data_IF_692552112622
#
_entry.id   IF_692552112622
#
_cell.length_a   1.000
_cell.length_b   1.000
_cell.length_c   1.000
_cell.angle_alpha   90.00
_cell.angle_beta   90.00
_cell.angle_gamma   90.00
#
_symmetry.space_group_name_H-M   'P 1'
#
loop_
_entity.id
_entity.type
_entity.pdbx_description
1 polymer ?
#
# COMPACT_ATOMS: atom_id res chain seq x y z
N UNK A 1 -22.54 7.70 -5.16
CA UNK A 1 -22.67 9.31 -5.38
C UNK A 1 -21.68 9.70 -4.29
N UNK A 2 -20.85 10.53 -4.29
CA UNK A 2 -20.08 11.12 -3.11
C UNK A 2 -20.16 12.73 -3.03
N UNK A 3 -20.01 12.95 -1.66
CA UNK A 3 -20.09 14.67 -1.11
C UNK A 3 -18.67 14.97 -0.72
N UNK A 4 -18.15 16.03 -1.57
CA UNK A 4 -16.58 16.57 -1.45
C UNK A 4 -17.18 17.65 -0.60
N UNK A 5 -16.98 17.54 0.92
CA UNK A 5 -16.67 18.73 1.49
C UNK A 5 -15.52 19.66 1.55
N UNK A 6 -15.90 21.09 1.84
CA UNK A 6 -14.66 22.34 1.55
C UNK A 6 -13.75 21.79 2.60
N UNK A 7 -12.29 21.98 2.25
CA UNK A 7 -11.36 22.06 3.08
C UNK A 7 -11.45 22.35 4.42
N UNK A 8 -12.11 23.10 4.67
CA UNK A 8 -12.27 24.00 6.04
C UNK A 8 -13.88 23.92 6.89
N UNK A 9 -14.30 22.69 5.91
CA UNK A 9 -14.87 22.00 6.43
C UNK A 9 -15.15 22.00 8.21
N UNK A 10 -16.27 22.50 8.89
CA UNK A 10 -16.08 21.80 10.38
C UNK A 10 -16.91 20.48 10.75
N UNK A 11 -16.05 19.57 12.04
CA UNK A 11 -16.82 18.26 11.79
C UNK A 11 -18.67 18.01 11.91
N UNK A 12 -18.91 19.82 12.38
CA UNK A 12 -20.57 20.08 12.87
C UNK A 12 -21.16 19.75 11.58
N UNK A 13 -20.67 20.21 10.13
CA UNK A 13 -20.79 20.65 8.94
C UNK A 13 -21.01 18.83 8.03
N UNK A 14 -20.07 18.06 8.65
CA UNK A 14 -19.65 16.67 8.32
C UNK A 14 -21.01 15.87 8.98
N UNK A 15 -21.54 15.85 10.22
CA UNK A 15 -22.27 15.37 11.24
C UNK A 15 -23.47 15.81 10.37
N UNK A 16 -24.07 16.77 10.03
CA UNK A 16 -25.23 17.42 9.61
C UNK A 16 -25.19 16.72 7.91
N UNK A 17 -24.69 16.85 7.46
CA UNK A 17 -24.79 16.16 6.39
C UNK A 17 -24.65 14.74 6.04
N UNK A 18 -24.53 13.89 6.89
CA UNK A 18 -24.31 12.69 7.69
C UNK A 18 -25.73 12.68 8.01
N UNK A 19 -26.47 13.06 8.92
CA UNK A 19 -27.83 12.86 9.84
C UNK A 19 -28.89 13.14 8.09
N UNK A 20 -28.95 14.32 7.89
CA UNK A 20 -29.24 14.44 6.51
C UNK A 20 -29.61 13.04 5.66
N UNK A 21 -28.16 12.80 5.02
CA UNK A 21 -28.13 11.72 4.56
C UNK A 21 -29.37 10.09 5.18
N UNK A 22 -29.18 9.95 6.83
CA UNK A 22 -29.54 9.07 7.23
C UNK A 22 -30.99 9.32 7.30
N UNK A 23 -31.74 10.44 7.50
CA UNK A 23 -32.54 10.74 7.76
C UNK A 23 -33.60 10.41 6.36
N UNK A 24 -32.90 10.40 5.40
CA UNK A 24 -33.51 9.94 3.76
C UNK A 24 -33.43 8.54 3.70
N UNK A 25 -32.84 7.86 4.57
CA UNK A 25 -32.77 6.23 4.42
C UNK A 25 -31.18 5.64 3.91
N UNK A 26 -30.39 6.60 3.40
CA UNK A 26 -29.06 6.21 2.99
C UNK A 26 -28.40 5.87 4.30
N UNK A 27 -27.21 5.17 3.72
CA UNK A 27 -26.04 5.43 4.58
C UNK A 27 -25.01 6.54 4.24
N UNK A 28 -24.34 6.74 4.97
CA UNK A 28 -23.21 8.09 4.77
C UNK A 28 -21.60 7.23 5.18
N UNK A 29 -20.67 7.13 4.33
CA UNK A 29 -19.49 6.85 4.82
C UNK A 29 -18.43 7.70 4.80
N UNK A 30 -17.98 8.75 5.76
CA UNK A 30 -17.17 9.70 6.31
C UNK A 30 -15.58 9.30 5.89
N UNK A 31 -14.67 9.73 4.91
CA UNK A 31 -13.06 9.28 4.92
C UNK A 31 -12.65 10.90 5.12
N UNK A 32 -11.58 11.01 6.29
CA UNK A 32 -11.12 12.28 6.35
C UNK A 32 -9.69 12.71 5.58
N UNK A 33 -9.04 11.37 5.58
CA UNK A 33 -7.86 11.66 4.25
C UNK A 33 -7.66 12.37 3.20
N UNK A 34 -6.76 13.03 3.67
CA UNK A 34 -6.74 13.85 1.76
C UNK A 34 -6.68 15.65 2.40
N UNK A 35 -6.91 15.79 1.00
CA UNK A 35 -6.62 17.65 1.02
C UNK A 35 -8.28 18.19 1.63
N UNK A 36 -9.46 17.65 1.50
CA UNK A 36 -10.80 17.58 2.11
C UNK A 36 -11.05 16.53 2.21
N UNK A 37 -12.74 16.01 3.38
CA UNK A 37 -13.27 14.91 3.96
C UNK A 37 -14.07 15.15 2.48
N UNK A 38 -14.60 13.20 2.94
CA UNK A 38 -15.20 12.73 1.86
C UNK A 38 -15.94 12.23 2.33
N UNK A 39 -17.09 11.99 1.91
CA UNK A 39 -18.58 11.60 2.11
C UNK A 39 -19.38 9.94 0.92
N UNK A 40 -18.99 9.12 1.06
CA UNK A 40 -19.05 7.77 0.00
C UNK A 40 -20.91 7.73 0.20
N UNK A 41 -21.93 7.93 -0.51
CA UNK A 41 -23.27 7.49 -0.27
C UNK A 41 -23.68 6.11 -0.72
N UNK A 42 -24.45 5.38 -0.12
CA UNK A 42 -25.08 3.98 -0.19
C UNK A 42 -26.21 4.08 0.10
N UNK A 43 -27.25 3.06 -1.27
CA UNK A 43 -28.91 3.80 -0.79
C UNK A 43 -29.29 3.31 -2.34
N UNK A 44 -30.39 3.88 -2.06
CA UNK A 44 -31.11 4.50 -3.47
C UNK A 44 -30.90 5.99 -3.86
N UNK A 45 -29.59 5.66 -4.54
CA UNK A 45 -29.19 7.76 -5.20
C UNK A 45 -29.93 8.41 -5.31
N UNK A 46 -30.55 7.72 -6.84
CA UNK A 46 -31.41 8.63 -7.47
C UNK A 46 -32.47 9.48 -6.82
N UNK A 47 -33.61 8.40 -5.99
CA UNK A 47 -34.43 9.13 -4.74
C UNK A 47 -33.77 10.25 -3.56
N UNK A 48 -32.35 9.81 -3.34
CA UNK A 48 -31.67 11.27 -2.53
C UNK A 48 -31.32 12.19 -3.11
N UNK A 49 -31.19 12.09 -4.81
CA UNK A 49 -30.48 13.54 -5.49
C UNK A 49 -31.71 14.14 -6.17
N UNK A 50 -32.87 13.27 -5.88
CA UNK A 50 -34.25 14.41 -6.35
C UNK A 50 -34.81 14.77 -5.20
N UNK A 51 -34.59 14.67 -3.73
CA UNK A 51 -34.99 15.10 -2.57
C UNK A 51 -34.26 15.84 -2.28
N UNK A 52 -32.48 15.51 -1.45
CA UNK A 52 -32.39 16.27 -0.64
C UNK A 52 -31.31 17.47 -1.96
N UNK A 53 -31.26 18.69 -1.35
CA UNK A 53 -30.28 19.65 -2.22
C UNK A 53 -29.16 19.70 -1.41
N UNK A 54 -28.57 18.41 -1.69
CA UNK A 54 -27.04 18.12 -0.70
C UNK A 54 -26.13 18.87 -1.00
N UNK A 55 -25.89 20.18 -2.65
CA UNK A 55 -25.17 20.80 -3.04
C UNK A 55 -25.42 22.35 -1.70
N UNK A 56 -26.60 22.16 -1.43
CA UNK A 56 -26.69 23.48 -0.57
C UNK A 56 -26.46 23.36 0.87
N UNK A 57 -26.05 22.50 1.30
CA UNK A 57 -25.47 22.30 2.71
C UNK A 57 -24.38 22.95 2.94
N UNK A 58 -24.57 23.21 4.55
CA UNK A 58 -23.15 23.78 4.80
C UNK A 58 -21.87 22.82 4.67
N UNK A 59 -20.47 23.78 4.30
CA UNK A 59 -19.72 22.82 4.07
C UNK A 59 -19.62 21.89 2.80
N UNK A 60 -20.42 21.89 1.97
CA UNK A 60 -20.77 20.77 0.80
C UNK A 60 -19.80 22.02 -0.42
N UNK A 61 -18.29 21.09 -0.77
CA UNK A 61 -18.03 22.01 -2.06
C UNK A 61 -18.85 21.14 -3.23
N UNK A 62 -18.91 19.98 -3.16
CA UNK A 62 -20.01 19.64 -4.60
C UNK A 62 -19.82 18.35 -4.27
N UNK A 63 -21.41 18.07 -5.28
CA UNK A 63 -21.18 16.16 -5.21
C UNK A 63 -21.33 15.69 -6.52
N UNK A 64 -20.80 14.60 -6.79
CA UNK A 64 -20.22 13.92 -7.68
C UNK A 64 -21.12 12.70 -7.70
N UNK A 65 -21.92 12.62 -8.91
CA UNK A 65 -22.56 11.09 -9.41
C UNK A 65 -21.29 10.04 -9.68
N UNK A 66 -20.79 9.11 -9.41
CA UNK A 66 -20.25 8.23 -9.54
C UNK A 66 -20.84 6.81 -10.24
N UNK A 67 -20.28 6.34 -11.38
CA UNK A 67 -20.27 5.29 -12.24
C UNK A 67 -19.85 4.19 -12.06
N UNK A 68 -18.82 4.47 -10.71
CA UNK A 68 -17.86 3.06 -10.63
C UNK A 68 -18.41 2.49 -9.38
N UNK A 69 -18.52 1.36 -9.12
CA UNK A 69 -18.99 0.57 -8.13
C UNK A 69 -18.15 0.52 -6.83
N UNK A 70 -17.19 1.48 -6.68
CA UNK A 70 -16.05 1.94 -5.94
C UNK A 70 -16.16 3.50 -5.95
N UNK A 71 -16.19 3.92 -4.72
CA UNK A 71 -16.43 5.67 -4.99
C UNK A 71 -15.45 6.36 -4.03
N UNK A 72 -15.12 6.13 -2.63
CA UNK A 72 -14.07 6.87 -1.91
C UNK A 72 -12.51 6.47 -2.94
N UNK A 73 -12.32 5.31 -3.23
CA UNK A 73 -10.95 5.57 -3.88
C UNK A 73 -11.16 5.56 -5.41
N UNK A 74 -12.14 5.91 -6.22
CA UNK A 74 -12.17 6.97 -7.04
C UNK A 74 -11.85 7.80 -8.09
N UNK A 75 -11.18 7.96 -9.40
CA UNK A 75 -11.16 9.22 -10.02
C UNK A 75 -12.11 9.93 -10.37
N UNK A 76 -12.96 9.53 -10.47
CA UNK A 76 -14.45 10.21 -10.77
C UNK A 76 -14.72 11.66 -10.26
N UNK A 77 -14.58 11.58 -8.65
CA UNK A 77 -14.25 12.72 -7.38
C UNK A 77 -13.46 13.69 -7.38
N UNK A 78 -12.37 12.99 -7.49
CA UNK A 78 -10.71 13.42 -7.20
C UNK A 78 -10.09 13.23 -8.57
N UNK A 79 -9.52 14.25 -8.96
CA UNK A 79 -8.94 13.87 -10.79
C UNK A 79 -6.87 13.93 -9.86
N UNK A 80 -7.04 14.77 -9.04
CA UNK A 80 -5.14 14.57 -8.90
C UNK A 80 -5.07 13.11 -7.92
N UNK A 81 -3.70 12.73 -8.42
CA UNK A 81 -3.51 11.41 -7.52
C UNK A 81 -2.97 11.77 -6.50
N UNK A 82 -3.55 10.82 -5.20
CA UNK A 82 -3.04 10.78 -3.86
C UNK A 82 -1.25 10.43 -3.65
N UNK A 83 -0.76 11.46 -2.80
CA UNK A 83 0.80 11.01 -2.04
C UNK A 83 0.20 10.32 -0.86
N UNK A 84 0.58 9.16 -0.81
CA UNK A 84 0.59 8.42 0.87
C UNK A 84 2.23 8.68 1.25
N UNK A 85 1.67 8.99 2.79
CA UNK A 85 2.97 9.13 3.58
C UNK A 85 3.42 8.32 4.57
N UNK A 86 4.43 7.78 4.54
CA UNK A 86 4.62 6.55 5.62
C UNK A 86 5.83 7.21 6.25
N UNK A 87 5.53 7.42 7.55
CA UNK A 87 6.61 7.96 8.59
C UNK A 87 7.18 9.52 7.65
N UNK A 88 6.60 9.96 7.00
CA UNK A 88 7.04 11.43 6.08
C UNK A 88 7.55 10.93 4.77
N UNK A 89 7.58 9.62 4.93
CA UNK A 89 8.16 8.97 2.86
C UNK A 89 7.23 8.96 2.10
N UNK A 90 7.25 9.97 1.07
CA UNK A 90 5.91 10.08 0.32
C UNK A 90 5.88 9.14 -0.66
N UNK A 91 4.74 8.16 -1.26
CA UNK A 91 4.42 7.92 -2.39
C UNK A 91 3.33 7.67 -2.94
N UNK A 92 3.84 8.49 -4.13
CA UNK A 92 2.67 9.31 -5.08
C UNK A 92 3.34 9.17 -6.71
N UNK A 93 2.47 10.31 -7.33
CA UNK A 93 2.55 10.78 -8.80
C UNK A 93 3.79 10.95 -9.42
N UNK A 94 4.61 11.85 -8.15
CA UNK A 94 5.64 12.54 -8.50
C UNK A 94 7.49 11.96 -7.88
N UNK A 95 6.91 10.68 -7.44
CA UNK A 95 8.26 9.76 -6.13
C UNK A 95 8.34 8.49 -7.38
N UNK A 96 9.30 7.93 -7.05
CA UNK A 96 9.63 6.65 -7.27
C UNK A 96 10.19 6.15 -5.83
N UNK A 97 9.20 5.37 -4.98
CA UNK A 97 9.64 5.04 -3.58
C UNK A 97 9.96 3.86 -3.69
N UNK A 98 11.41 2.64 -3.09
CA UNK A 98 11.83 1.93 -3.09
C UNK A 98 11.71 1.02 -1.77
N UNK A 99 10.87 -0.09 -1.39
CA UNK A 99 10.48 -0.78 -0.45
C UNK A 99 11.26 -1.74 -0.73
N UNK A 100 12.23 -2.22 0.57
CA UNK A 100 12.89 -3.46 0.57
C UNK A 100 13.16 -3.93 1.61
N UNK A 101 13.68 -5.15 1.70
CA UNK A 101 14.20 -6.38 3.00
C UNK A 101 13.79 -7.33 3.26
N UNK A 102 14.10 -8.44 3.80
CA UNK A 102 13.90 -9.62 3.82
C UNK A 102 12.03 -10.19 3.61
N UNK A 103 12.08 -10.84 3.11
CA UNK A 103 10.99 -11.57 2.60
C UNK A 103 10.23 -12.07 3.96
N UNK A 104 11.07 -13.22 4.99
CA UNK A 104 10.83 -13.02 6.62
C UNK A 104 11.70 -12.73 7.55
N UNK A 105 11.25 -12.32 8.48
CA UNK A 105 12.18 -11.67 9.96
C UNK A 105 12.80 -13.23 10.26
N UNK A 106 13.96 -13.60 10.20
CA UNK A 106 14.67 -14.68 10.63
C UNK A 106 15.50 -14.55 11.97
N UNK A 107 15.95 -13.28 12.02
CA UNK A 107 17.05 -13.14 13.51
C UNK A 107 17.15 -11.70 13.17
N UNK A 108 17.69 -11.36 14.15
CA UNK A 108 18.01 -9.74 14.11
C UNK A 108 19.27 -9.26 13.61
N UNK A 109 20.02 -10.45 13.11
CA UNK A 109 21.79 -10.45 12.34
C UNK A 109 20.95 -9.92 10.56
N UNK A 110 20.16 -10.91 10.56
CA UNK A 110 19.82 -11.36 9.00
C UNK A 110 19.32 -10.05 8.60
N UNK A 111 18.15 -9.92 9.74
CA UNK A 111 17.46 -8.61 9.29
C UNK A 111 18.05 -7.26 9.47
N UNK A 112 18.96 -7.15 10.25
CA UNK A 112 19.45 -5.81 10.17
C UNK A 112 20.69 -5.69 8.93
N UNK A 113 21.51 -6.75 8.58
CA UNK A 113 22.13 -7.24 7.72
C UNK A 113 21.57 -6.97 6.03
N UNK A 114 20.05 -7.21 5.99
CA UNK A 114 19.26 -7.24 4.99
C UNK A 114 18.79 -5.90 4.76
N UNK A 115 18.63 -4.98 6.16
CA UNK A 115 17.96 -3.48 5.94
C UNK A 115 19.32 -2.72 5.76
N UNK A 116 20.44 -2.87 6.20
CA UNK A 116 21.34 -2.22 5.70
C UNK A 116 21.97 -1.62 4.19
N UNK A 117 21.99 -3.43 3.99
CA UNK A 117 21.63 -3.69 2.47
C UNK A 117 21.02 -2.80 1.52
N UNK A 118 19.56 -3.06 2.04
CA UNK A 118 18.63 -1.97 1.22
C UNK A 118 18.74 -0.68 1.77
N UNK A 119 19.25 0.09 2.90
CA UNK A 119 19.65 1.07 2.60
C UNK A 119 20.61 1.97 1.73
N UNK A 120 21.70 0.86 1.54
CA UNK A 120 22.42 1.14 0.68
C UNK A 120 22.33 1.07 -0.83
N UNK A 121 21.71 0.09 -1.20
CA UNK A 121 20.70 0.23 -2.32
C UNK A 121 19.46 0.93 -2.63
N UNK A 122 19.76 1.91 -2.48
CA UNK A 122 18.41 3.22 -2.43
C UNK A 122 17.11 3.19 -1.65
N UNK A 123 16.63 2.10 -1.14
CA UNK A 123 15.54 1.84 -0.01
C UNK A 123 14.89 2.80 0.68
N UNK A 124 14.13 3.77 0.81
CA UNK A 124 13.37 4.30 1.49
C UNK A 124 12.77 3.97 2.78
N UNK A 125 12.05 2.31 2.47
CA UNK A 125 11.16 2.00 3.39
C UNK A 125 12.12 0.76 3.33
N UNK A 126 11.39 0.03 4.92
CA UNK A 126 12.33 -1.91 5.01
C UNK A 126 10.55 -2.35 5.16
N UNK A 127 10.77 -3.21 4.71
CA UNK A 127 10.28 -4.40 4.32
C UNK A 127 10.46 -5.63 5.44
N UNK A 128 9.81 -6.17 5.69
CA UNK A 128 9.79 -7.27 6.75
C UNK A 128 9.26 -8.16 7.16
N UNK A 129 8.21 -9.44 6.52
CA UNK A 129 7.54 -10.37 7.24
C UNK A 129 7.77 -11.34 8.51
N UNK A 130 7.29 -10.76 9.87
CA UNK A 130 7.10 -10.65 11.31
C UNK A 130 6.55 -12.23 10.77
N UNK A 131 4.92 -12.09 10.28
CA UNK A 131 3.89 -13.13 10.07
C UNK A 131 4.11 -13.60 8.65
N UNK A 132 4.16 -14.61 8.35
CA UNK A 132 4.09 -15.78 6.82
C UNK A 132 2.82 -16.45 6.99
N UNK A 133 1.41 -15.93 5.64
CA UNK A 133 1.02 -16.63 5.62
C UNK A 133 1.43 -17.70 4.44
N UNK A 134 1.58 -18.97 5.02
CA UNK A 134 2.34 -20.08 4.25
C UNK A 134 0.61 -21.03 3.97
N UNK A 135 0.97 -21.90 2.37
CA UNK A 135 0.32 -22.65 1.75
C UNK A 135 0.63 -23.94 2.80
N UNK A 136 1.90 -24.30 3.20
CA UNK A 136 2.26 -25.51 4.06
C UNK A 136 2.44 -25.16 5.58
N UNK A 137 1.64 -25.62 6.26
CA UNK A 137 1.05 -25.61 7.78
C UNK A 137 2.99 -25.82 8.36
N UNK A 138 3.59 -26.74 7.42
CA UNK A 138 5.42 -26.85 7.95
C UNK A 138 5.88 -25.85 7.87
N UNK A 139 5.94 -24.92 6.51
CA UNK A 139 6.51 -24.08 6.36
C UNK A 139 6.60 -22.96 7.77
N UNK A 140 8.06 -22.10 7.36
CA UNK A 140 8.22 -21.35 8.61
C UNK A 140 7.30 -20.24 8.70
N UNK A 141 5.97 -19.72 9.92
CA UNK A 141 5.10 -19.19 10.28
C UNK A 141 5.70 -17.55 10.24
N UNK A 142 6.90 -17.15 10.46
CA UNK A 142 7.36 -16.35 11.18
C UNK A 142 7.92 -16.24 12.48
N UNK A 143 7.83 -15.33 13.26
CA UNK A 143 8.58 -14.86 14.51
C UNK A 143 6.72 -14.50 15.26
N UNK A 144 6.48 -13.88 14.53
CA UNK A 144 4.86 -12.97 15.26
C UNK A 144 5.77 -11.75 15.99
N UNK A 145 5.08 -11.91 17.41
CA UNK A 145 5.67 -10.34 18.04
C UNK A 145 6.99 -10.13 18.06
N UNK A 146 8.33 -10.91 18.19
CA UNK A 146 9.40 -11.42 18.60
C UNK A 146 10.10 -10.45 16.86
N UNK A 147 9.38 -11.16 15.80
CA UNK A 147 10.00 -10.56 14.47
C UNK A 147 9.22 -8.99 14.78
N UNK A 148 8.22 -8.55 15.54
CA UNK A 148 8.09 -7.36 15.20
C UNK A 148 9.00 -6.27 15.94
N UNK A 149 9.77 -6.86 17.16
CA UNK A 149 10.67 -6.21 18.13
C UNK A 149 11.96 -6.17 17.23
N UNK A 150 12.23 -7.20 16.65
CA UNK A 150 13.21 -7.31 15.60
C UNK A 150 13.56 -6.01 14.84
N UNK A 151 12.34 -5.96 13.95
CA UNK A 151 12.05 -4.80 12.95
C UNK A 151 11.50 -3.38 13.45
N UNK A 152 11.58 -3.10 14.86
CA UNK A 152 11.64 -1.88 15.85
C UNK A 152 13.23 -1.72 16.08
N UNK A 153 13.86 -2.88 16.40
CA UNK A 153 15.43 -2.54 16.83
C UNK A 153 15.88 -2.30 15.49
N UNK A 154 15.44 -2.75 14.35
CA UNK A 154 16.41 -2.47 12.83
C UNK A 154 16.09 -1.38 12.49
N UNK A 155 14.68 -0.55 13.04
CA UNK A 155 14.00 1.00 12.95
C UNK A 155 15.20 1.95 13.10
N UNK A 156 15.61 1.77 14.38
CA UNK A 156 16.00 2.40 15.35
C UNK A 156 17.27 2.53 14.85
N UNK A 157 18.08 1.47 14.78
CA UNK A 157 19.38 1.87 14.14
C UNK A 157 19.37 2.28 12.64
N UNK A 158 18.84 1.72 11.48
CA UNK A 158 18.59 2.37 10.04
C UNK A 158 17.80 3.43 9.21
N UNK A 159 16.96 3.68 10.54
CA UNK A 159 16.13 5.11 10.09
C UNK A 159 15.09 5.06 9.20
N UNK A 160 14.75 3.53 8.55
CA UNK A 160 13.79 2.93 7.74
C UNK A 160 12.38 2.98 8.39
N UNK A 161 11.40 3.42 8.14
CA UNK A 161 10.39 2.67 8.56
C UNK A 161 10.15 1.66 7.75
N UNK A 162 9.06 1.15 8.78
CA UNK A 162 8.64 -0.38 8.50
C UNK A 162 7.22 -0.40 8.02
N UNK A 163 7.32 -1.76 6.88
CA UNK A 163 6.35 -2.07 6.34
C UNK A 163 6.49 -3.61 6.72
N UNK A 164 5.02 -4.19 7.43
CA UNK A 164 5.03 -5.49 8.20
C UNK A 164 3.72 -5.84 7.52
N UNK A 165 3.76 -7.23 7.11
CA UNK A 165 2.56 -7.62 6.49
C UNK A 165 1.44 -8.01 8.11
N UNK A 166 0.13 -7.94 8.22
CA UNK A 166 -0.98 -8.45 9.05
C UNK A 166 -2.01 -9.52 8.30
N UNK A 167 -1.85 -10.66 9.32
CA UNK A 167 -2.68 -11.69 8.43
C UNK A 167 -3.69 -12.27 9.36
N UNK A 168 -4.06 -11.29 10.32
CA UNK A 168 -5.58 -11.59 11.09
C UNK A 168 -5.79 -10.48 11.75
N UNK A 169 -7.44 -10.23 11.21
CA UNK A 169 -7.91 -8.76 12.27
C UNK A 169 -7.65 -8.71 13.82
N UNK A 170 -7.84 -9.27 14.35
CA UNK A 170 -6.88 -9.83 16.43
C UNK A 170 -5.44 -9.14 16.02
N UNK A 171 -4.38 -8.94 15.34
CA UNK A 171 -3.32 -8.77 15.46
C UNK A 171 -3.23 -7.60 14.66
N UNK A 172 -4.29 -6.52 14.14
CA UNK A 172 -3.68 -5.15 13.80
C UNK A 172 -3.90 -4.28 15.01
N UNK A 173 -4.01 -4.14 15.97
CA UNK A 173 -3.50 -3.49 17.01
C UNK A 173 -1.91 -3.69 17.10
N UNK A 174 -1.29 -4.80 17.57
CA UNK A 174 -0.37 -5.18 17.98
C UNK A 174 0.85 -5.12 16.71
N UNK A 175 0.51 -5.17 15.52
CA UNK A 175 1.15 -4.81 14.34
C UNK A 175 1.48 -3.62 14.30
N UNK A 176 0.44 -2.67 14.14
CA UNK A 176 0.07 -1.20 14.65
C UNK A 176 1.12 -0.36 15.19
N UNK A 177 1.03 -1.15 16.33
CA UNK A 177 1.91 -0.65 17.24
C UNK A 177 3.59 -0.53 16.98
N UNK A 178 4.50 -1.48 16.05
CA UNK A 178 5.37 -1.18 15.44
C UNK A 178 5.89 -0.85 14.13
N UNK A 179 4.51 -1.13 12.96
CA UNK A 179 4.49 -0.84 11.85
C UNK A 179 4.48 0.59 11.82
N UNK A 180 4.82 1.19 10.76
CA UNK A 180 4.68 2.15 9.94
C UNK A 180 3.74 1.90 9.01
N UNK A 181 3.64 1.16 8.07
CA UNK A 181 2.68 0.63 6.82
C UNK A 181 2.26 -0.07 7.39
N UNK A 182 1.57 -0.92 6.67
CA UNK A 182 0.40 -2.54 7.26
C UNK A 182 0.13 -2.68 5.93
N UNK A 183 0.98 -3.86 5.28
CA UNK A 183 0.55 -4.82 4.69
C UNK A 183 -0.65 -6.30 4.59
N UNK A 184 -1.66 -5.41 3.61
CA UNK A 184 -2.24 -6.70 3.20
C UNK A 184 -1.81 -7.21 2.85
N UNK A 185 -1.63 -8.56 2.38
CA UNK A 185 -0.94 -9.95 1.79
C UNK A 185 -2.41 -10.44 0.19
N UNK A 186 -1.38 -10.90 -0.50
CA UNK A 186 -2.50 -11.47 -1.91
C UNK A 186 -3.42 -12.05 -1.13
N UNK A 187 -3.25 -13.11 -0.09
CA UNK A 187 -4.58 -14.26 -0.15
C UNK A 187 -5.59 -13.15 0.78
N UNK A 188 -5.21 -12.00 1.26
CA UNK A 188 -6.09 -11.30 2.12
C UNK A 188 -6.77 -10.74 1.24
N UNK A 189 -6.74 -10.27 0.16
CA UNK A 189 -7.47 -9.08 -0.72
C UNK A 189 -8.84 -9.13 -0.14
N UNK A 190 -9.37 -10.56 -0.28
CA UNK A 190 -11.06 -10.47 -0.09
C UNK A 190 -11.22 -10.97 1.37
N UNK A 191 -10.48 -10.64 2.38
CA UNK A 191 -10.41 -11.09 3.98
C UNK A 191 -11.43 -9.39 5.00
N UNK A 192 -12.17 -9.41 4.15
CA UNK A 192 -13.30 -7.92 4.00
C UNK A 192 -12.76 -8.23 5.83
N UNK A 193 -13.37 -8.82 6.90
CA UNK A 193 -12.88 -8.06 8.21
C UNK A 193 -11.51 -7.76 8.05
N UNK A 194 -10.68 -8.06 7.99
CA UNK A 194 -9.23 -7.73 8.11
C UNK A 194 -8.84 -6.23 7.60
N UNK A 195 -10.05 -6.11 6.31
CA UNK A 195 -9.39 -4.83 5.22
C UNK A 195 -10.30 -4.05 6.17
N UNK A 196 -11.25 -3.99 6.98
CA UNK A 196 -11.99 -3.15 7.61
C UNK A 196 -11.12 -3.22 9.20
N UNK A 197 -10.85 -3.93 9.86
CA UNK A 197 -9.79 -3.67 10.70
C UNK A 197 -8.60 -2.72 10.63
N UNK A 198 -7.55 -3.27 9.38
CA UNK A 198 -6.44 -2.29 9.30
C UNK A 198 -7.37 -0.76 8.87
N UNK A 199 -8.19 -0.50 8.06
CA UNK A 199 -8.85 0.73 7.66
C UNK A 199 -9.33 1.47 8.85
N UNK A 200 -9.62 0.53 10.09
CA UNK A 200 -9.91 1.62 11.39
C UNK A 200 -8.46 1.76 12.21
N UNK A 201 -7.50 1.30 11.86
CA UNK A 201 -5.98 1.30 12.55
C UNK A 201 -5.35 2.61 12.75
N UNK A 202 -6.12 3.42 12.14
CA UNK A 202 -5.03 4.90 11.43
C UNK A 202 -3.93 4.99 10.93
N UNK A 203 -3.32 3.79 10.34
CA UNK A 203 -1.86 3.49 9.83
C UNK A 203 -2.09 3.38 8.19
N UNK A 204 -1.34 4.19 7.22
CA UNK A 204 -1.27 3.95 5.80
C UNK A 204 -1.32 2.17 5.54
N UNK A 205 -1.64 1.86 4.77
CA UNK A 205 -1.71 0.19 4.16
C UNK A 205 -1.41 -0.10 2.68
N UNK A 206 -0.76 -0.74 2.67
CA UNK A 206 0.00 -1.60 1.21
C UNK A 206 -1.53 -2.77 1.17
N UNK A 207 -2.29 -2.52 -0.37
CA UNK A 207 -3.47 -3.48 -0.12
C UNK A 207 -2.22 -4.39 -1.62
N UNK A 208 -2.27 -5.90 -1.58
CA UNK A 208 -1.53 -6.44 -2.84
C UNK A 208 -2.60 -7.14 -3.41
N UNK A 209 -2.51 -6.97 -4.80
CA UNK A 209 -3.90 -7.43 -5.73
C UNK A 209 -3.81 -8.89 -5.66
N UNK A 210 -4.80 -9.58 -5.07
CA UNK A 210 -5.31 -11.21 -5.41
C UNK A 210 -4.80 -11.45 -6.58
N UNK A 211 -4.34 -13.19 -6.68
CA UNK A 211 -3.58 -13.47 -8.07
C UNK A 211 -4.90 -14.21 -8.75
N UNK A 212 -6.04 -13.87 -8.79
CA UNK A 212 -6.65 -14.34 -9.65
C UNK A 212 -8.75 -12.92 -9.60
N UNK A 213 -7.77 -12.04 -9.18
CA UNK A 213 -8.75 -10.42 -8.79
C UNK A 213 -8.67 -9.94 -10.11
N UNK A 214 -9.57 -9.04 -10.10
CA UNK A 214 -9.53 -8.29 -11.38
C UNK A 214 -9.50 -7.06 -10.84
N UNK A 215 -8.96 -6.23 -11.86
CA UNK A 215 -8.67 -4.84 -10.98
C UNK A 215 -10.20 -3.99 -10.84
N UNK A 216 -10.75 -3.78 -10.77
CA UNK A 216 -12.24 -3.56 -10.13
C UNK A 216 -12.65 -4.27 -8.96
N UNK A 217 -12.02 -5.83 -8.07
CA UNK A 217 -12.32 -6.38 -7.25
C UNK A 217 -11.37 -5.84 -6.74
N UNK A 218 -9.85 -5.26 -7.00
CA UNK A 218 -8.83 -4.44 -6.06
C UNK A 218 -9.82 -3.32 -5.84
N UNK A 219 -9.88 -2.65 -6.43
CA UNK A 219 -10.42 -1.20 -6.18
C UNK A 219 -11.61 -1.76 -5.49
N UNK A 220 -12.36 -2.33 -5.22
CA UNK A 220 -13.51 -2.86 -4.44
C UNK A 220 -12.78 -2.98 -2.83
N UNK A 221 -11.56 -3.91 -3.05
CA UNK A 221 -10.85 -3.88 -1.82
C UNK A 221 -10.71 -3.17 -0.87
N UNK A 222 -10.06 -2.31 -1.92
CA UNK A 222 -9.56 -0.80 -1.36
C UNK A 222 -10.74 -0.14 -0.58
N UNK A 223 -11.58 -0.23 -1.37
CA UNK A 223 -13.15 0.62 -0.77
C UNK A 223 -13.41 0.22 0.59
N UNK A 224 -13.05 -0.94 0.72
CA UNK A 224 -13.69 -1.36 2.38
C UNK A 224 -12.62 -1.26 3.71
N UNK A 225 -11.51 -0.86 2.94
CA UNK A 225 -9.84 0.20 3.85
C UNK A 225 -10.94 1.69 3.82
N UNK A 226 -11.07 2.30 2.37
CA UNK A 226 -11.31 3.65 2.68
C UNK A 226 -12.69 3.87 3.75
N UNK A 227 -13.77 3.16 3.45
CA UNK A 227 -14.85 3.21 4.49
C UNK A 227 -14.99 3.46 5.43
N UNK A 228 -13.68 2.70 6.37
CA UNK A 228 -13.57 3.29 7.78
C UNK A 228 -12.56 4.60 7.70
N UNK A 229 -12.75 5.40 6.95
CA UNK A 229 -11.87 6.52 7.07
C UNK A 229 -10.46 6.91 6.69
N UNK A 230 -9.58 5.72 5.97
CA UNK A 230 -8.74 5.63 6.00
C UNK A 230 -8.12 5.66 4.65
N UNK A 231 -8.13 6.80 3.51
CA UNK A 231 -7.45 6.50 2.45
C UNK A 231 -5.96 6.76 2.07
N UNK A 232 -5.27 6.31 3.41
CA UNK A 232 -3.98 6.78 3.21
C UNK A 232 -3.26 4.90 2.54
N UNK A 233 -4.39 4.67 1.65
CA UNK A 233 -3.99 3.12 0.78
C UNK A 233 -2.93 3.49 -0.41
N UNK A 234 -1.76 2.33 -0.67
CA UNK A 234 -1.22 2.33 -1.75
C UNK A 234 -1.36 0.58 -2.16
N UNK A 235 -1.78 0.52 -3.48
CA UNK A 235 -1.89 -0.57 -4.10
C UNK A 235 -1.07 -1.65 -4.62
N UNK A 236 -0.84 -2.66 -4.97
CA UNK A 236 0.62 -2.89 -5.06
C UNK A 236 0.07 -4.40 -5.74
N UNK A 237 0.25 -4.25 -7.49
CA UNK A 237 0.66 -5.31 -8.11
C UNK A 237 1.66 -6.08 -8.00
N UNK A 238 1.68 -7.31 -7.69
CA UNK A 238 2.65 -8.31 -7.69
C UNK A 238 2.21 -9.76 -8.19
N UNK A 239 1.70 -9.69 -9.81
CA UNK A 239 1.45 -10.84 -10.79
C UNK A 239 0.32 -11.53 -10.17
N UNK A 240 -0.40 -12.29 -11.76
CA UNK A 240 -1.65 -12.73 -11.32
C UNK A 240 -1.21 -14.10 -12.02
N UNK A 241 -2.05 -15.22 -11.29
CA UNK A 241 -2.26 -16.60 -11.85
C UNK A 241 -2.49 -16.30 -13.65
N UNK A 242 -1.62 -17.34 -14.67
CA UNK A 242 -2.28 -17.61 -15.35
C UNK A 242 -1.88 -19.23 -16.24
N UNK A 243 -1.60 -19.01 -17.14
CA UNK A 243 -1.33 -20.75 -18.09
C UNK A 243 0.01 -20.47 -17.86
N UNK A 244 0.76 -19.39 -17.66
CA UNK A 244 2.26 -19.70 -17.96
C UNK A 244 3.03 -20.42 -16.84
N UNK A 245 4.08 -21.14 -16.95
CA UNK A 245 4.45 -21.74 -15.63
C UNK A 245 6.36 -21.88 -15.52
N UNK A 246 6.37 -20.86 -16.68
CA UNK A 246 7.75 -20.85 -16.50
C UNK A 246 8.39 -19.45 -15.57
N UNK A 247 7.34 -18.78 -15.04
CA UNK A 247 7.61 -17.71 -13.81
C UNK A 247 6.46 -18.14 -12.85
N UNK A 248 6.69 -17.61 -11.26
CA UNK A 248 5.36 -17.65 -10.35
C UNK A 248 4.57 -17.48 -10.89
N UNK A 249 4.12 -15.70 -10.97
CA UNK A 249 2.96 -15.31 -11.41
C UNK A 249 3.50 -14.45 -12.88
N UNK A 250 2.33 -14.39 -13.92
CA UNK A 250 2.69 -13.31 -14.90
C UNK A 250 2.71 -11.87 -13.88
N UNK A 251 3.66 -10.96 -14.17
CA UNK A 251 3.29 -9.40 -13.99
C UNK A 251 2.71 -8.92 -14.80
N UNK A 252 1.05 -8.16 -14.53
CA UNK A 252 0.52 -7.76 -15.04
C UNK A 252 0.78 -5.98 -15.15
N UNK A 253 1.98 -5.71 -16.00
CA UNK A 253 2.53 -4.50 -15.93
C UNK A 253 1.37 -3.47 -16.15
N UNK A 254 0.38 -3.69 -17.41
CA UNK A 254 -0.72 -3.03 -18.07
C UNK A 254 -1.72 -2.45 -16.66
N UNK A 255 -2.06 -3.83 -15.53
CA UNK A 255 -2.31 -2.66 -14.33
C UNK A 255 -2.31 -1.62 -13.87
N UNK A 256 -1.19 -1.33 -14.31
CA UNK A 256 -0.26 0.36 -13.18
C UNK A 256 -0.83 0.93 -14.02
N UNK A 257 -1.08 1.04 -15.34
CA UNK A 257 -1.68 2.70 -15.60
C UNK A 257 -2.95 2.73 -16.00
N UNK A 258 -4.12 1.36 -15.74
CA UNK A 258 -5.29 1.29 -15.51
C UNK A 258 -6.21 1.55 -14.23
N UNK A 259 -5.03 1.09 -13.27
CA UNK A 259 -5.40 1.23 -11.94
C UNK A 259 -5.66 2.91 -11.43
N UNK A 260 -4.10 3.78 -11.75
CA UNK A 260 -3.61 4.77 -11.73
C UNK A 260 -5.01 5.38 -12.76
N UNK A 261 -5.65 5.32 -13.73
CA UNK A 261 -6.71 6.31 -14.66
C UNK A 261 -7.95 6.10 -13.56
N UNK A 262 -8.32 4.64 -13.21
CA UNK A 262 -9.70 4.39 -12.36
C UNK A 262 -9.42 5.13 -11.01
N UNK A 263 -8.34 5.04 -10.41
CA UNK A 263 -8.00 5.19 -8.81
C UNK A 263 -7.24 6.24 -8.60
N UNK A 264 -7.25 7.61 -7.62
CA UNK A 264 -6.59 7.92 -6.95
C UNK A 264 -5.42 7.87 -6.32
N UNK A 265 -5.02 6.42 -6.10
CA UNK A 265 -4.38 5.44 -5.34
C UNK A 265 -3.43 5.79 -5.65
N UNK A 266 -2.08 5.84 -4.90
CA UNK A 266 -0.37 5.50 -5.69
C UNK A 266 -0.90 3.62 -5.84
N UNK A 267 0.23 3.53 -7.07
CA UNK A 267 0.33 2.17 -7.59
C UNK A 267 1.84 1.67 -7.29
N UNK A 268 2.10 0.72 -6.78
CA UNK A 268 3.48 0.15 -6.80
C UNK A 268 3.78 -1.34 -7.44
N UNK A 269 5.07 -1.66 -7.33
CA UNK A 269 4.95 -3.32 -8.22
C UNK A 269 5.99 -4.08 -7.03
N UNK A 270 5.69 -5.22 -7.13
CA UNK A 270 6.26 -6.25 -6.54
C UNK A 270 7.50 -6.89 -7.60
N UNK A 271 8.34 -7.00 -7.92
CA UNK A 271 8.55 -7.64 -8.96
C UNK A 271 9.33 -9.42 -8.27
N UNK A 272 9.56 -8.99 -7.11
CA UNK A 272 9.93 -10.35 -6.20
C UNK A 272 8.92 -11.45 -6.48
N UNK A 273 7.75 -11.18 -6.24
CA UNK A 273 7.00 -11.92 -6.07
C UNK A 273 5.83 -12.67 -7.45
N UNK A 274 5.89 -11.29 -8.40
CA UNK A 274 5.52 -11.35 -9.56
C UNK A 274 6.08 -12.79 -10.33
N UNK A 275 7.66 -12.59 -10.46
CA UNK A 275 8.86 -13.45 -11.33
C UNK A 275 8.77 -14.75 -10.56
N UNK A 276 9.19 -14.80 -9.39
CA UNK A 276 9.89 -15.51 -7.80
C UNK A 276 11.26 -16.12 -8.66
N UNK A 277 11.73 -15.51 -9.51
CA UNK A 277 13.02 -15.66 -9.70
C UNK A 277 14.14 -14.28 -9.48
N UNK A 278 15.43 -14.55 -9.31
CA UNK A 278 16.17 -13.33 -8.81
C UNK A 278 16.94 -12.69 -10.73
N UNK A 279 16.72 -13.65 -11.14
CA UNK A 279 17.29 -12.95 -12.40
C UNK A 279 16.15 -12.16 -13.21
N UNK A 280 14.71 -12.61 -12.57
CA UNK A 280 14.14 -11.32 -13.44
C UNK A 280 13.62 -10.55 -12.69
N UNK A 281 13.82 -10.24 -11.07
CA UNK A 281 13.82 -9.12 -10.46
C UNK A 281 14.14 -7.69 -11.01
N UNK A 282 15.29 -7.32 -11.75
CA UNK A 282 15.65 -6.22 -12.31
C UNK A 282 15.05 -5.81 -13.85
N UNK A 283 15.13 -6.76 -14.28
CA UNK A 283 14.19 -6.79 -15.73
C UNK A 283 12.71 -6.10 -15.81
N UNK A 284 11.96 -6.77 -14.43
CA UNK A 284 10.37 -6.09 -13.84
C UNK A 284 10.07 -5.01 -13.49
N UNK A 285 11.54 -4.82 -12.48
CA UNK A 285 11.77 -3.18 -11.89
C UNK A 285 11.71 -2.15 -12.74
N UNK A 286 12.82 -3.11 -13.99
CA UNK A 286 12.75 -0.99 -15.20
C UNK A 286 12.09 -1.04 -15.96
N UNK A 287 10.90 -2.32 -15.66
CA UNK A 287 9.24 -2.32 -16.81
C UNK A 287 8.82 -2.03 -15.71
N UNK A 288 7.99 -1.89 -14.67
CA UNK A 288 7.42 -1.66 -13.90
C UNK A 288 7.94 0.31 -13.37
N UNK A 289 9.25 0.92 -13.55
CA UNK A 289 9.65 2.00 -13.40
C UNK A 289 8.83 2.76 -14.90
N UNK A 290 9.91 2.09 -15.90
CA UNK A 290 9.21 2.61 -16.95
C UNK A 290 7.90 2.44 -17.69
N UNK A 291 6.71 1.92 -17.14
CA UNK A 291 5.16 2.32 -17.03
C UNK A 291 4.79 3.22 -15.90
N UNK A 292 5.81 3.65 -14.99
CA UNK A 292 5.29 4.62 -14.11
C UNK A 292 4.71 4.35 -12.93
N UNK A 293 5.38 3.25 -12.57
CA UNK A 293 4.86 3.03 -11.15
C UNK A 293 5.39 3.81 -9.86
N UNK A 294 4.78 3.82 -8.71
CA UNK A 294 4.99 5.06 -7.80
C UNK A 294 6.27 4.15 -7.19
N UNK A 295 6.22 3.11 -7.53
CA UNK A 295 7.36 2.67 -6.37
C UNK A 295 7.66 0.97 -6.57
N UNK A 296 8.66 0.15 -5.75
CA UNK A 296 9.17 -0.79 -6.20
C UNK A 296 9.21 -1.65 -4.86
N UNK A 297 8.48 -2.62 -4.73
CA UNK A 297 9.04 -3.45 -3.59
C UNK A 297 9.68 -4.98 -3.64
N UNK A 298 10.62 -4.83 -2.91
CA UNK A 298 11.53 -5.86 -3.53
C UNK A 298 12.31 -6.62 -2.17
N UNK A 299 12.72 -7.96 -1.77
CA UNK A 299 12.74 -9.38 -1.57
C UNK A 299 14.78 -8.87 -1.48
N UNK A 300 15.14 -8.98 -0.34
CA UNK A 300 16.66 -9.01 -0.06
C UNK A 300 16.74 -9.58 0.93
N UNK A 301 18.41 -10.37 1.06
CA UNK A 301 18.82 -11.28 1.76
C UNK A 301 20.01 -11.43 1.88
N UNK A 302 20.95 -11.29 2.33
CA UNK A 302 22.64 -11.45 2.88
C UNK A 302 22.99 -12.45 2.37
N UNK A 303 22.04 -13.78 2.88
CA UNK A 303 22.72 -15.19 2.64
C UNK A 303 21.06 -16.03 1.60
N UNK A 304 20.86 -15.80 0.28
CA UNK A 304 19.62 -16.14 0.08
C UNK A 304 19.42 -18.06 -0.12
N UNK A 305 20.65 -18.59 -0.45
CA UNK A 305 20.72 -19.70 0.20
C UNK A 305 19.89 -20.48 1.00
N UNK A 306 20.52 -19.55 2.30
CA UNK A 306 19.89 -19.80 3.81
C UNK A 306 18.45 -19.15 4.18
N UNK A 307 18.11 -18.69 2.95
CA UNK A 307 16.52 -18.35 3.36
C UNK A 307 15.77 -19.20 3.66
N UNK A 308 14.93 -18.89 5.09
CA UNK A 308 13.54 -19.55 5.35
C UNK A 308 12.40 -19.24 4.78
N UNK A 309 12.92 -18.03 3.73
CA UNK A 309 11.14 -18.00 3.10
C UNK A 309 11.71 -16.80 1.85
N UNK A 310 11.39 -17.53 0.23
CA UNK A 310 11.44 -17.05 -1.32
C UNK A 310 13.19 -17.09 -0.82
N UNK A 311 14.15 -17.67 -1.16
CA UNK A 311 15.33 -17.02 -1.30
C UNK A 311 15.83 -17.16 -2.73
N UNK A 312 15.21 -17.72 -3.58
CA UNK A 312 15.70 -17.96 -4.88
C UNK A 312 15.00 -16.60 -5.25
N UNK A 313 14.29 -15.89 -4.71
CA UNK A 313 13.93 -14.12 -5.27
C UNK A 313 14.55 -13.07 -5.09
N UNK A 314 14.96 -13.47 -3.82
CA UNK A 314 15.98 -12.78 -3.04
C UNK A 314 17.06 -11.88 -3.66
N UNK A 315 17.03 -10.39 -3.80
CA UNK A 315 18.27 -9.77 -3.95
C UNK A 315 19.74 -9.73 -3.62
N UNK A 316 21.02 -9.87 -3.70
CA UNK A 316 21.82 -9.69 -2.84
C UNK A 316 22.56 -8.23 -3.17
N UNK A 317 23.41 -7.63 -2.38
CA UNK A 317 24.13 -6.45 -2.42
C UNK A 317 24.63 -5.76 -4.17
N UNK A 318 24.90 -7.11 -4.62
CA UNK A 318 25.61 -6.37 -6.16
C UNK A 318 24.25 -5.92 -7.04
N UNK A 319 23.14 -7.11 -6.87
CA UNK A 319 21.84 -6.64 -7.27
C UNK A 319 20.96 -5.18 -7.11
N UNK A 320 20.97 -4.92 -6.03
CA UNK A 320 20.77 -3.91 -5.00
C UNK A 320 21.61 -2.26 -5.82
N UNK A 321 23.20 -2.57 -5.96
CA UNK A 321 23.70 -1.44 -6.55
C UNK A 321 22.93 -1.27 -7.89
N UNK A 322 22.60 -2.35 -8.79
CA UNK A 322 22.18 -2.15 -10.02
C UNK A 322 21.11 -1.40 -10.06
N UNK A 323 19.91 -2.05 -9.39
CA UNK A 323 18.81 -1.43 -8.80
C UNK A 323 18.68 0.00 -8.53
N UNK A 324 19.53 0.40 -7.96
CA UNK A 324 19.88 1.97 -7.15
C UNK A 324 20.63 2.79 -8.59
N UNK A 325 20.99 2.29 -9.52
CA UNK A 325 21.49 2.47 -10.59
C UNK A 325 20.23 2.80 -11.57
N UNK A 326 19.29 1.54 -12.17
CA UNK A 326 17.97 1.67 -12.94
C UNK A 326 17.21 2.95 -12.40
N UNK A 327 16.86 2.64 -11.31
CA UNK A 327 16.10 3.65 -10.80
C UNK A 327 16.56 5.46 -10.67
N UNK A 328 18.05 5.55 -10.38
CA UNK A 328 17.81 6.97 -10.87
C UNK A 328 18.16 7.07 -11.92
N UNK A 329 18.39 6.47 -13.19
CA UNK A 329 18.63 6.93 -14.58
C UNK A 329 16.97 6.82 -15.13
N UNK A 330 16.04 5.98 -14.43
CA UNK A 330 14.91 5.78 -15.27
C UNK A 330 13.64 6.91 -14.59
N UNK A 331 13.82 7.28 -13.61
CA UNK A 331 12.85 8.15 -12.83
C UNK A 331 12.61 9.34 -13.56
N UNK A 332 13.59 9.87 -13.81
CA UNK A 332 13.44 11.42 -14.43
C UNK A 332 13.09 11.04 -15.72
N UNK A 333 13.63 10.28 -16.39
CA UNK A 333 12.50 10.32 -17.43
C UNK A 333 11.10 9.68 -17.85
N UNK A 334 10.31 9.32 -16.56
CA UNK A 334 9.39 9.02 -16.44
C UNK A 334 8.53 10.04 -15.33
N UNK A 335 9.47 11.64 -15.58
CA UNK A 335 8.54 12.52 -14.47
C UNK A 335 8.70 12.12 -13.15
N UNK A 336 9.76 11.33 -12.99
CA UNK A 336 9.57 10.71 -11.26
C UNK A 336 11.26 11.47 -10.77
N UNK A 337 10.81 11.56 -9.16
CA UNK A 337 12.18 11.78 -8.22
C UNK A 337 12.58 10.51 -6.86
N UNK A 338 13.65 10.26 -7.46
CA UNK A 338 14.09 9.05 -6.21
C UNK A 338 13.91 9.31 -5.30
N UNK A 339 12.61 8.60 -4.32
CA UNK A 339 12.89 9.10 -2.77
C UNK A 339 13.85 8.74 -2.12
N UNK A 340 14.55 9.69 -1.23
CA UNK A 340 16.08 9.64 -0.55
C UNK A 340 15.20 8.66 0.99
N UNK A 341 16.26 7.90 1.51
CA UNK A 341 16.23 7.22 2.64
C UNK A 341 15.57 8.31 3.69
N UNK A 342 15.17 8.34 4.77
CA UNK A 342 15.19 9.07 5.80
C UNK A 342 16.60 9.13 6.56
N UNK A 343 16.80 10.16 7.43
CA UNK A 343 18.33 10.10 7.77
C UNK A 343 18.22 9.14 9.22
N UNK A 344 19.30 8.50 9.80
CA UNK A 344 18.74 7.51 10.89
C UNK A 344 18.52 8.72 12.07
N UNK A 345 17.91 7.99 12.93
CA UNK A 345 17.40 8.43 14.30
C UNK A 345 18.74 9.36 14.92
N UNK A 346 19.21 9.95 15.01
CA UNK A 346 20.40 10.82 15.63
C UNK A 346 20.50 9.90 17.05
N UNK A 347 20.92 9.33 17.01
CA UNK A 347 21.17 9.09 18.53
C UNK A 347 21.16 9.49 19.66
N UNK A 348 20.58 10.12 20.63
CA UNK A 348 20.63 10.03 21.88
C UNK A 348 21.51 8.92 22.65
N UNK A 349 23.15 9.40 22.33
CA UNK A 349 24.54 8.54 22.66
C UNK A 349 23.83 9.01 24.67
N UNK A 350 23.40 8.54 25.72
CA UNK A 350 23.40 8.67 26.92
C UNK A 350 24.13 8.11 27.57
#
# INVERSE_FOLDING_TARGET
MVIVMAADASVVDIEHVVDVVHEAGGEAFVSRGGAAPIIGLSGDIDRFAATLNLTGLPGVATVVRTTAPYKLVSREHRRERSVVRVAGVPIGPDTLTVIAGPCAVETPEQTLAAAKMARAGGASLLRGGAFKPRSSPYAFQGLGEVGLKILADVRAETGLPIVTEVIDARDVELVSTYADMLQVGTRNMQNFPLLQAVGAAGKPVMLKRGMSATIEEWLMAAEYIAQRGNLDIVLCERGIRTFEKATRNTLDISAVPVAQRLSHLPVIVDPSHSGGRRDLVLPLSRAAIAVGADGIIIDVHPHPETALCDGPQALIDSDLRELASIATHLSPLVGRTLTPAPAPAVGSRA
#
